data_IF_409715929158
#
_entry.id   IF_409715929158
#
_cell.length_a   1.000
_cell.length_b   1.000
_cell.length_c   1.000
_cell.angle_alpha   90.00
_cell.angle_beta   90.00
_cell.angle_gamma   90.00
#
_symmetry.space_group_name_H-M   'P 1'
#
loop_
_entity.id
_entity.type
_entity.pdbx_description
1 polymer ?
#
# COMPACT_ATOMS: atom_id res chain seq x y z
N UNK A 1 -23.09 -18.52 2.91
CA UNK A 1 -21.64 -18.33 3.63
C UNK A 1 -20.20 -18.72 2.74
N UNK A 2 -19.55 -17.90 2.88
CA UNK A 2 -18.07 -18.35 2.13
C UNK A 2 -16.82 -18.51 3.23
N UNK A 3 -16.46 -19.86 3.12
CA UNK A 3 -15.35 -20.53 3.83
C UNK A 3 -14.17 -19.40 4.12
N UNK A 4 -13.42 -19.22 4.88
CA UNK A 4 -12.04 -18.28 5.42
C UNK A 4 -10.89 -19.99 5.41
N UNK A 5 -10.03 -19.88 4.19
CA UNK A 5 -9.42 -20.30 4.04
C UNK A 5 -7.98 -20.52 4.18
N UNK A 6 -7.68 -19.30 5.10
CA UNK A 6 -6.61 -18.82 5.78
C UNK A 6 -6.80 -17.11 6.52
N UNK A 7 -5.70 -17.31 7.35
CA UNK A 7 -5.45 -15.60 7.64
C UNK A 7 -3.83 -15.52 7.95
N UNK A 8 -3.60 -14.89 7.34
CA UNK A 8 -2.35 -14.14 7.14
C UNK A 8 -1.64 -13.41 8.68
N UNK A 9 -1.30 -13.07 9.08
CA UNK A 9 -0.49 -11.60 9.78
C UNK A 9 0.19 -10.45 8.97
N UNK A 10 0.04 -9.73 9.74
CA UNK A 10 0.42 -8.12 8.55
C UNK A 10 2.03 -8.43 9.00
N UNK A 11 2.96 -8.17 7.81
CA UNK A 11 4.64 -7.83 7.82
C UNK A 11 5.14 -7.08 8.45
N UNK A 12 5.64 -7.06 8.63
CA UNK A 12 6.85 -5.74 9.16
C UNK A 12 6.44 -4.83 7.99
N UNK A 13 6.56 -2.82 8.61
CA UNK A 13 6.26 -2.03 7.82
C UNK A 13 7.71 -1.59 7.20
N UNK A 14 7.77 -1.35 6.06
CA UNK A 14 8.70 -0.31 5.39
C UNK A 14 8.56 0.63 4.41
N UNK A 15 9.46 1.50 3.92
CA UNK A 15 9.35 2.47 3.35
C UNK A 15 9.27 2.63 1.71
N UNK A 16 7.98 2.95 1.28
CA UNK A 16 7.26 3.21 -0.51
C UNK A 16 8.37 4.36 -0.87
N UNK A 17 9.37 5.04 -1.34
CA UNK A 17 9.65 6.14 -1.78
C UNK A 17 10.36 6.28 -0.43
N UNK A 18 10.00 8.01 -0.08
CA UNK A 18 9.98 8.92 1.00
C UNK A 18 9.03 9.30 1.67
N UNK A 19 7.58 8.84 0.82
CA UNK A 19 6.61 9.41 1.79
C UNK A 19 5.13 8.62 2.45
N UNK A 20 5.43 7.11 2.32
CA UNK A 20 4.91 5.89 2.73
C UNK A 20 6.00 5.14 3.47
N UNK A 21 4.60 4.76 5.24
CA UNK A 21 5.24 3.65 5.42
C UNK A 21 4.58 2.63 5.43
N UNK A 22 4.57 1.29 5.12
CA UNK A 22 3.53 0.42 4.68
C UNK A 22 3.32 -0.78 5.27
N UNK A 23 2.20 -1.17 5.66
CA UNK A 23 2.81 -2.97 5.92
C UNK A 23 2.43 -3.49 4.02
N UNK A 24 2.87 -4.34 3.12
CA UNK A 24 2.14 -4.87 2.19
C UNK A 24 1.71 -5.88 2.80
N UNK A 25 0.08 -6.39 2.70
CA UNK A 25 -0.65 -7.12 3.33
C UNK A 25 -0.53 -8.35 2.09
N UNK A 26 -0.61 -8.39 1.35
CA UNK A 26 0.08 -9.73 -0.27
C UNK A 26 0.49 -8.97 -0.99
N UNK A 27 1.22 -9.79 -2.04
CA UNK A 27 2.07 -9.46 -3.11
C UNK A 27 1.74 -10.49 -4.01
N UNK A 28 1.77 -10.49 -5.25
CA UNK A 28 1.60 -11.74 -6.91
C UNK A 28 2.31 -12.61 -6.24
N UNK A 29 3.90 -12.17 -5.61
CA UNK A 29 5.14 -13.22 -5.27
C UNK A 29 4.32 -14.85 -4.43
N UNK A 30 3.67 -14.11 -3.33
CA UNK A 30 3.71 -14.74 -2.23
C UNK A 30 1.87 -15.60 -2.64
N UNK A 31 0.90 -15.02 -2.90
CA UNK A 31 -0.30 -15.34 -2.97
C UNK A 31 -1.29 -15.21 -4.08
N UNK A 32 -0.23 -14.77 -5.18
CA UNK A 32 -0.77 -14.11 -6.52
C UNK A 32 -1.87 -15.24 -7.18
N UNK A 33 -1.96 -16.49 -7.45
CA UNK A 33 -2.97 -17.22 -7.78
C UNK A 33 -4.30 -17.08 -7.49
N UNK A 34 -4.18 -17.03 -6.14
CA UNK A 34 -5.40 -16.95 -5.18
C UNK A 34 -6.53 -15.89 -5.03
N UNK A 35 -5.43 -14.86 -4.93
CA UNK A 35 -5.29 -13.26 -4.90
C UNK A 35 -5.95 -12.35 -6.31
N UNK A 36 -6.21 -13.37 -7.38
CA UNK A 36 -6.61 -13.12 -8.74
C UNK A 36 -7.79 -12.10 -8.81
N UNK A 37 -8.04 -10.84 -9.48
CA UNK A 37 -7.11 -9.88 -10.26
C UNK A 37 -6.18 -9.15 -9.45
N UNK A 38 -5.82 -9.62 -8.09
CA UNK A 38 -5.18 -8.13 -7.54
C UNK A 38 -3.73 -8.53 -7.39
N UNK A 39 -2.88 -7.66 -7.69
CA UNK A 39 -1.31 -8.07 -7.35
C UNK A 39 -0.65 -7.23 -6.38
N UNK A 40 -1.12 -6.69 -5.54
CA UNK A 40 -0.15 -5.79 -4.50
C UNK A 40 -2.05 -5.37 -3.39
N UNK A 41 -1.45 -5.07 -2.24
CA UNK A 41 -2.40 -4.38 -1.51
C UNK A 41 -1.15 -4.00 -0.20
N UNK A 42 -0.75 -2.52 -0.44
CA UNK A 42 -0.24 -2.13 0.67
C UNK A 42 -0.95 -1.08 1.71
N UNK A 43 -1.29 -1.42 2.83
CA UNK A 43 -1.74 -0.72 4.08
C UNK A 43 -0.65 0.34 4.59
N UNK A 44 -0.96 1.89 4.56
CA UNK A 44 -0.33 2.77 5.02
C UNK A 44 -1.21 2.82 6.48
N UNK A 45 -0.06 2.36 7.52
CA UNK A 45 -0.61 2.87 9.12
C UNK A 45 -0.58 4.33 8.93
N UNK A 46 -1.79 4.37 9.54
CA UNK A 46 -1.53 6.14 10.78
C UNK A 46 -0.67 6.89 10.93
N UNK A 47 0.40 7.49 9.97
CA UNK A 47 2.02 7.67 10.68
C UNK A 47 1.40 9.13 10.73
N UNK A 48 2.64 10.06 11.92
CA UNK A 48 2.54 11.02 11.86
C UNK A 48 3.61 11.89 11.29
N UNK A 49 3.37 12.29 9.93
CA UNK A 49 4.47 13.29 9.36
C UNK A 49 4.68 14.63 9.77
N UNK A 50 6.16 15.10 9.73
CA UNK A 50 6.16 16.55 10.49
C UNK A 50 5.90 17.25 8.84
N UNK A 51 5.15 18.27 9.27
CA UNK A 51 5.33 19.65 8.34
C UNK A 51 6.29 19.84 7.28
N UNK A 52 6.47 19.78 5.80
CA UNK A 52 7.63 19.99 5.41
C UNK A 52 7.08 21.03 4.12
N UNK A 53 7.64 21.76 4.25
CA UNK A 53 8.17 23.15 2.66
C UNK A 53 8.23 22.14 1.30
N UNK A 54 8.99 20.65 1.89
CA UNK A 54 9.02 20.09 0.49
C UNK A 54 8.53 19.08 0.13
N UNK A 55 7.63 18.75 -1.40
CA UNK A 55 6.92 18.07 -1.54
C UNK A 55 7.25 16.80 -2.11
N UNK A 56 6.83 16.27 -0.97
CA UNK A 56 7.33 14.41 -1.52
C UNK A 56 6.75 13.68 -2.26
N UNK A 57 7.80 13.89 -3.76
CA UNK A 57 7.83 13.40 -4.93
C UNK A 57 6.64 11.89 -4.89
N UNK A 58 5.44 12.31 -5.66
CA UNK A 58 4.84 10.80 -5.91
C UNK A 58 6.15 10.30 -7.54
N UNK A 59 6.45 9.48 -7.28
CA UNK A 59 6.98 8.63 -8.23
C UNK A 59 5.90 8.15 -9.50
N UNK A 60 5.78 8.63 -10.55
CA UNK A 60 5.25 8.57 -11.74
C UNK A 60 5.32 7.00 -11.83
N UNK A 61 3.92 6.07 -11.54
CA UNK A 61 3.77 4.74 -12.06
C UNK A 61 3.93 4.44 -13.32
N UNK A 62 4.88 4.08 -13.91
CA UNK A 62 4.47 2.68 -15.43
C UNK A 62 3.79 2.21 -14.96
N UNK A 63 2.71 2.20 -15.54
CA UNK A 63 1.85 1.11 -15.32
C UNK A 63 1.16 0.19 -16.97
N UNK A 64 1.88 -0.09 -17.66
CA UNK A 64 1.54 -0.66 -18.79
C UNK A 64 0.86 -2.35 -18.28
N UNK A 65 -0.49 -2.27 -18.49
CA UNK A 65 -1.26 -3.51 -18.33
C UNK A 65 -1.56 -3.61 -16.49
N UNK A 66 -1.78 -2.55 -16.07
CA UNK A 66 -2.62 -2.55 -14.54
C UNK A 66 -2.98 -1.80 -13.72
N UNK A 67 -3.67 -0.94 -12.75
CA UNK A 67 -4.36 0.25 -12.25
C UNK A 67 -4.22 0.18 -10.58
N UNK A 68 -3.11 1.35 -10.67
CA UNK A 68 -3.53 1.40 -9.26
C UNK A 68 -4.58 2.03 -8.49
N UNK A 69 -5.61 1.74 -7.51
CA UNK A 69 -6.30 2.58 -6.74
C UNK A 69 -6.13 2.48 -5.06
N UNK A 70 -5.75 3.87 -5.09
CA UNK A 70 -5.52 4.19 -3.11
C UNK A 70 -7.09 4.66 -2.81
N UNK A 71 -7.40 4.03 -1.28
CA UNK A 71 -8.00 4.66 -0.70
C UNK A 71 -7.42 5.33 0.35
N UNK A 72 -8.06 6.84 1.03
CA UNK A 72 -7.50 7.36 2.14
C UNK A 72 -8.37 7.64 3.26
N UNK A 73 -8.03 6.48 3.92
CA UNK A 73 -9.06 6.53 5.64
C UNK A 73 -8.61 7.48 6.16
N UNK A 74 -7.78 8.16 6.38
CA UNK A 74 -7.63 9.56 7.32
C UNK A 74 -6.37 10.56 7.26
N UNK A 75 -6.69 11.87 7.44
CA UNK A 75 -6.27 12.98 7.18
C UNK A 75 -5.96 13.25 5.90
N UNK A 76 -5.08 14.21 5.74
CA UNK A 76 -4.03 14.62 4.86
C UNK A 76 -3.06 13.88 5.32
N UNK A 77 -2.46 13.23 5.16
CA UNK A 77 -0.87 12.65 5.36
C UNK A 77 -0.37 14.60 4.51
N UNK A 78 0.52 14.62 5.23
CA UNK A 78 1.45 15.85 4.92
C UNK A 78 2.51 15.93 3.69
N UNK A 79 1.15 15.80 2.24
CA UNK A 79 1.18 15.58 1.39
C UNK A 79 0.80 17.45 0.84
N UNK A 80 1.78 17.97 0.56
CA UNK A 80 1.53 19.30 -0.28
C UNK A 80 1.00 18.52 -1.38
#
# INVERSE_FOLDING_TARGET
MKKILGVYNSPEAHWVGNGFLVNSLFSYNDLGAEMSPFLLLDHAAPTKFRETTRATRRWPAPASGFRNRNHRLSGRSGAP
#
